data_IF_725448702613
#
_entry.id   IF_725448702613
#
_cell.length_a   1.000
_cell.length_b   1.000
_cell.length_c   1.000
_cell.angle_alpha   90.00
_cell.angle_beta   90.00
_cell.angle_gamma   90.00
#
_symmetry.space_group_name_H-M   'P 1'
#
loop_
_entity.id
_entity.type
_entity.pdbx_description
1 polymer ?
#
# COMPACT_ATOMS: atom_id res chain seq x y z
N UNK A 1 -8.92 6.97 -18.58
CA UNK A 1 -9.62 6.47 -17.02
C UNK A 1 -9.95 8.05 -16.94
N UNK A 2 -11.17 8.21 -15.81
CA UNK A 2 -11.98 9.18 -15.37
C UNK A 2 -11.57 9.80 -14.00
N UNK A 3 -11.24 11.09 -14.20
CA UNK A 3 -10.50 11.72 -12.67
C UNK A 3 -11.31 11.29 -11.44
N UNK A 4 -12.28 10.33 -11.45
CA UNK A 4 -13.03 10.09 -10.02
C UNK A 4 -12.09 8.80 -9.96
N UNK A 5 -11.99 7.85 -10.90
CA UNK A 5 -11.25 6.80 -9.97
C UNK A 5 -10.04 6.90 -9.56
N UNK A 6 -8.96 7.78 -10.17
CA UNK A 6 -7.65 8.19 -9.36
C UNK A 6 -7.53 8.79 -8.31
N UNK A 7 -8.72 9.38 -7.86
CA UNK A 7 -8.90 9.89 -6.38
C UNK A 7 -9.25 9.24 -5.63
N UNK A 8 -10.10 7.77 -5.74
CA UNK A 8 -10.52 7.12 -5.01
C UNK A 8 -9.34 5.70 -4.68
N UNK A 9 -8.65 5.40 -5.75
CA UNK A 9 -7.18 4.94 -5.52
C UNK A 9 -6.31 5.44 -4.74
N UNK A 10 -5.85 7.00 -4.70
CA UNK A 10 -5.30 7.96 -3.94
C UNK A 10 -5.87 7.46 -2.62
N UNK A 11 -7.47 7.71 -2.15
CA UNK A 11 -7.67 7.60 -0.51
C UNK A 11 -7.51 5.87 -0.20
N UNK A 12 -7.82 5.39 -1.52
CA UNK A 12 -7.58 3.43 -0.73
C UNK A 12 -6.20 3.53 -0.42
N UNK A 13 -5.13 3.85 -1.06
CA UNK A 13 -3.67 4.13 -0.58
C UNK A 13 -3.25 4.25 0.54
N UNK A 14 -3.73 5.85 0.44
CA UNK A 14 -3.79 6.46 1.86
C UNK A 14 -4.50 5.88 3.13
N UNK A 15 -5.42 4.90 2.84
CA UNK A 15 -5.83 4.05 3.78
C UNK A 15 -5.09 3.05 4.41
N UNK A 16 -4.22 2.38 3.53
CA UNK A 16 -2.91 1.50 3.82
C UNK A 16 -2.33 2.39 4.78
N UNK A 17 -1.38 3.20 4.03
CA UNK A 17 -0.67 3.92 5.10
C UNK A 17 -1.09 3.90 6.48
N UNK A 18 -1.86 4.38 6.67
CA UNK A 18 -2.48 4.58 7.89
C UNK A 18 -2.84 3.62 8.46
N UNK A 19 -3.08 2.52 8.17
CA UNK A 19 -3.21 1.18 8.64
C UNK A 19 -1.85 0.69 9.39
N UNK A 20 -0.81 0.93 8.20
CA UNK A 20 0.61 0.59 8.56
C UNK A 20 1.00 1.19 9.31
N UNK A 21 1.08 2.42 9.20
CA UNK A 21 1.45 3.48 10.44
C UNK A 21 0.92 3.58 11.85
N UNK A 22 -0.36 2.88 12.17
CA UNK A 22 -0.73 2.56 13.04
C UNK A 22 -0.32 1.26 13.85
N UNK A 23 -0.09 0.55 12.77
CA UNK A 23 0.45 -0.87 13.57
C UNK A 23 1.84 -0.60 14.53
N UNK A 24 2.59 -0.05 14.27
CA UNK A 24 4.01 0.47 14.04
C UNK A 24 5.27 -0.17 13.42
N UNK A 25 4.72 -0.90 12.49
CA UNK A 25 5.51 -1.86 11.72
C UNK A 25 6.25 -0.85 10.62
N UNK A 26 6.40 0.42 10.21
CA UNK A 26 6.61 1.02 8.82
C UNK A 26 7.97 0.93 8.86
N UNK A 27 9.29 0.61 9.30
CA UNK A 27 10.59 0.10 8.72
C UNK A 27 10.37 -0.94 8.17
N UNK A 28 9.78 -1.97 8.25
CA UNK A 28 9.67 -3.54 7.91
C UNK A 28 8.80 -3.51 6.49
N UNK A 29 7.92 -2.50 6.61
CA UNK A 29 6.75 -2.34 5.55
C UNK A 29 7.65 -1.35 4.61
N UNK A 30 8.02 -0.54 4.74
CA UNK A 30 8.69 0.62 3.50
C UNK A 30 10.08 -0.90 3.16
N UNK A 31 10.40 -1.23 3.51
CA UNK A 31 11.49 -2.35 3.20
C UNK A 31 11.15 -2.98 2.03
N UNK A 32 10.01 -4.01 2.34
CA UNK A 32 9.28 -4.77 1.54
C UNK A 32 8.92 -4.30 0.70
N UNK A 33 8.04 -3.27 0.72
CA UNK A 33 7.51 -2.34 -0.46
C UNK A 33 8.96 -1.96 -1.52
N UNK A 34 9.93 -1.44 -0.71
CA UNK A 34 11.16 -1.12 -1.73
C UNK A 34 11.64 -2.52 -2.69
N UNK A 35 11.53 -3.39 -1.92
CA UNK A 35 12.05 -5.01 -2.40
C UNK A 35 10.54 -4.82 -3.78
N UNK A 36 9.45 -4.70 -3.39
CA UNK A 36 8.57 -5.45 -4.42
C UNK A 36 8.26 -3.97 -5.73
N UNK A 37 8.98 -3.24 -5.70
CA UNK A 37 9.29 -1.99 -7.03
C UNK A 37 10.11 -3.06 -8.45
N UNK A 38 11.46 -3.46 -8.28
CA UNK A 38 11.85 -4.06 -9.31
C UNK A 38 10.69 -5.63 -9.53
N UNK A 39 9.96 -5.72 -8.31
CA UNK A 39 9.17 -7.14 -8.82
C UNK A 39 7.46 -6.84 -9.24
N UNK A 40 7.74 -5.75 -10.01
CA UNK A 40 6.08 -4.98 -11.06
C UNK A 40 5.72 -6.61 -11.83
N UNK A 41 6.92 -7.21 -12.24
CA UNK A 41 6.55 -8.34 -13.26
C UNK A 41 6.18 -9.58 -12.43
N UNK A 42 5.88 -9.76 -11.66
CA UNK A 42 5.30 -11.00 -10.78
C UNK A 42 4.10 -10.78 -10.06
N UNK A 43 3.81 -9.46 -10.22
CA UNK A 43 2.49 -8.70 -9.74
C UNK A 43 0.93 -9.75 -9.63
N UNK A 44 0.63 -10.39 -10.39
CA UNK A 44 -0.27 -11.53 -10.79
C UNK A 44 -0.16 -12.79 -9.64
N UNK A 45 1.07 -13.13 -10.25
CA UNK A 45 1.52 -14.19 -9.22
C UNK A 45 1.61 -14.16 -7.41
N UNK A 46 2.33 -13.14 -7.10
CA UNK A 46 2.79 -13.02 -5.71
C UNK A 46 1.00 -12.61 -4.67
N UNK A 47 0.52 -11.98 -5.78
CA UNK A 47 -0.93 -11.25 -5.03
C UNK A 47 -1.96 -13.51 -5.15
N UNK A 48 -2.08 -14.20 -5.81
CA UNK A 48 -2.28 -15.41 -6.19
C UNK A 48 -1.72 -16.14 -5.09
N UNK A 49 -0.59 -16.12 -4.66
CA UNK A 49 0.46 -16.69 -3.99
C UNK A 49 -0.52 -16.31 -2.42
N UNK A 50 -0.35 -15.03 -2.09
CA UNK A 50 -0.88 -14.32 -0.84
C UNK A 50 -2.03 -14.50 -0.78
N UNK A 51 -2.92 -14.61 -1.86
CA UNK A 51 -4.22 -14.27 -1.13
C UNK A 51 -5.03 -15.17 -0.11
N UNK A 52 -4.63 -16.39 0.32
CA UNK A 52 -5.24 -17.24 1.46
C UNK A 52 -4.67 -16.37 3.00
N UNK A 53 -3.16 -15.87 3.08
CA UNK A 53 -3.21 -15.24 4.52
C UNK A 53 -4.07 -13.47 4.26
N UNK A 54 -3.96 -13.00 3.17
CA UNK A 54 -4.66 -11.87 3.50
C UNK A 54 -6.42 -11.78 3.30
N UNK A 55 -6.81 -12.81 3.08
CA UNK A 55 -7.99 -12.93 2.97
C UNK A 55 -8.59 -13.39 4.08
N UNK A 56 -7.81 -13.58 5.31
CA UNK A 56 -8.12 -13.85 6.66
C UNK A 56 -7.81 -12.52 7.42
N UNK A 57 -7.24 -11.36 7.12
CA UNK A 57 -7.18 -10.02 7.19
C UNK A 57 -7.72 -8.77 6.90
N UNK A 58 -8.40 -9.12 5.52
CA UNK A 58 -8.78 -8.04 4.86
C UNK A 58 -10.41 -8.37 3.71
N UNK A 59 -11.45 -8.30 4.03
CA UNK A 59 -12.39 -8.58 3.01
C UNK A 59 -11.91 -8.86 1.03
N UNK A 60 -12.52 -9.83 0.73
CA UNK A 60 -11.85 -10.32 -0.73
C UNK A 60 -12.08 -9.01 -1.84
N UNK A 61 -12.83 -8.26 -1.53
CA UNK A 61 -13.06 -6.88 -2.60
C UNK A 61 -11.92 -5.47 -1.96
N UNK A 62 -11.43 -5.59 -1.06
CA UNK A 62 -10.13 -4.64 -1.47
C UNK A 62 -8.91 -5.34 -1.41
N UNK A 63 -8.90 -6.77 -1.44
CA UNK A 63 -7.90 -7.39 -2.05
C UNK A 63 -7.53 -7.20 -3.78
N UNK A 64 -8.47 -7.29 -3.88
CA UNK A 64 -8.61 -7.03 -5.41
C UNK A 64 -8.54 -6.08 -6.06
N UNK A 65 -8.87 -4.96 -5.53
CA UNK A 65 -8.65 -3.47 -6.06
C UNK A 65 -7.57 -3.08 -5.37
N UNK A 66 -6.22 -3.72 -4.54
CA UNK A 66 -5.10 -3.51 -3.85
C UNK A 66 -4.29 -4.43 -5.11
N UNK A 67 -4.91 -5.74 -5.54
CA UNK A 67 -4.06 -6.17 -6.55
C UNK A 67 -3.76 -5.23 -7.84
N UNK A 68 -5.10 -4.59 -8.90
CA UNK A 68 -5.49 -4.01 -9.63
C UNK A 68 -4.45 -2.87 -9.21
N UNK A 69 -4.47 -1.94 -8.68
CA UNK A 69 -3.99 -0.41 -7.78
C UNK A 69 -2.56 -0.83 -8.00
N UNK A 70 -1.88 -1.93 -7.31
CA UNK A 70 -0.21 -1.96 -7.08
C UNK A 70 0.49 -2.85 -7.99
N UNK A 71 -0.29 -3.41 -9.11
CA UNK A 71 0.39 -3.37 -10.70
C UNK A 71 1.24 -2.40 -10.57
N UNK A 72 1.24 -0.99 -10.67
CA UNK A 72 2.00 -0.11 -10.94
C UNK A 72 2.86 0.26 -10.27
N UNK A 73 4.34 0.12 -10.38
CA UNK A 73 5.28 0.82 -9.02
C UNK A 73 5.00 2.26 -9.07
N UNK A 74 4.39 2.71 -9.58
CA UNK A 74 3.89 4.39 -9.13
C UNK A 74 3.05 4.30 -7.98
N UNK A 75 2.50 3.48 -7.93
CA UNK A 75 1.29 3.18 -6.59
C UNK A 75 1.88 2.82 -5.39
N UNK A 76 2.84 1.66 -6.08
CA UNK A 76 3.88 1.90 -4.42
C UNK A 76 4.95 2.45 -4.15
N UNK A 77 5.37 3.31 -4.79
CA UNK A 77 5.78 4.74 -4.18
C UNK A 77 4.93 5.71 -3.63
N UNK A 78 4.08 5.80 -4.75
CA UNK A 78 2.58 6.40 -3.72
C UNK A 78 2.71 6.37 -2.69
N UNK A 79 2.02 4.78 -2.08
CA UNK A 79 1.88 4.14 -0.87
C UNK A 79 3.40 4.55 0.37
N UNK A 80 4.59 4.35 -0.21
CA UNK A 80 5.56 4.94 0.19
C UNK A 80 6.02 6.26 0.95
N UNK A 81 5.35 6.76 0.21
CA UNK A 81 5.48 8.31 0.42
C UNK A 81 4.47 9.24 1.56
N UNK A 82 2.97 8.35 1.31
CA UNK A 82 1.96 8.17 2.30
C UNK A 82 2.10 8.00 3.44
N UNK A 83 3.13 7.08 3.68
CA UNK A 83 3.88 6.57 4.81
C UNK A 83 4.95 7.43 5.51
N UNK A 84 5.57 7.47 4.84
CA UNK A 84 7.52 8.63 4.95
C UNK A 84 5.90 9.78 5.87
N UNK A 85 4.98 10.59 4.82
CA UNK A 85 4.32 11.98 5.51
C UNK A 85 3.60 11.21 6.38
N UNK A 86 2.96 10.39 7.52
CA UNK A 86 2.20 10.31 8.60
C UNK A 86 3.51 9.91 9.14
N UNK A 87 4.78 9.61 9.00
CA UNK A 87 5.64 9.94 10.03
C UNK A 87 6.22 11.07 10.47
N UNK A 88 6.05 11.65 9.63
CA UNK A 88 6.92 13.19 9.43
C UNK A 88 5.85 14.35 9.99
N UNK A 89 5.04 13.93 9.92
CA UNK A 89 4.06 14.81 10.89
C UNK A 89 3.74 14.18 12.45
N UNK A 90 3.80 13.05 12.73
CA UNK A 90 3.91 13.01 14.18
C UNK A 90 5.30 13.48 15.06
N UNK A 91 6.44 12.88 14.33
CA UNK A 91 7.64 14.11 14.20
C UNK A 91 7.34 14.94 14.56
N UNK A 92 6.83 16.47 13.88
CA UNK A 92 6.82 17.52 14.01
C UNK A 92 5.76 18.07 14.95
N UNK A 93 4.40 17.36 15.39
CA UNK A 93 3.39 17.17 16.69
C UNK A 93 4.48 17.04 17.68
N UNK A 94 5.07 16.47 18.32
CA UNK A 94 5.49 15.60 19.18
C UNK A 94 6.51 17.22 19.97
N UNK A 95 7.39 17.67 18.85
CA UNK A 95 8.31 18.35 19.17
C UNK A 95 7.38 20.10 19.66
#
# INVERSE_FOLDING_TARGET
>A
MNSNSLEADKRFIRSIAERIHRSGFITPAVFFLELSKPLSLIGSHAMIFFGPIINAFINTEDYYKAAEIFEKSENIELLIQEIENLEEKIVHVER
#
